data_IF_099212319582
#
_entry.id   IF_099212319582
#
_cell.length_a   1.000
_cell.length_b   1.000
_cell.length_c   1.000
_cell.angle_alpha   90.00
_cell.angle_beta   90.00
_cell.angle_gamma   90.00
#
_symmetry.space_group_name_H-M   'P 1'
#
loop_
_entity.id
_entity.type
_entity.pdbx_description
1 polymer ?
#
# COMPACT_ATOMS: atom_id res chain seq x y z
N UNK A 1 17.42 -21.89 1.56
CA UNK A 1 18.37 -21.15 1.31
C UNK A 1 17.96 -19.80 1.14
N UNK A 2 18.06 -18.50 1.73
CA UNK A 2 17.37 -17.30 1.37
C UNK A 2 18.20 -16.95 0.69
N UNK A 3 18.66 -16.36 -0.49
CA UNK A 3 19.16 -15.79 -1.37
C UNK A 3 18.51 -14.35 -0.87
N UNK A 4 19.12 -13.89 -0.33
CA UNK A 4 18.66 -12.44 0.17
C UNK A 4 19.50 -11.47 -0.90
N UNK A 5 19.72 -10.28 -0.92
CA UNK A 5 20.43 -9.48 -1.65
C UNK A 5 21.29 -9.32 -0.34
N UNK A 6 22.49 -9.86 -0.45
CA UNK A 6 23.94 -9.28 0.20
C UNK A 6 24.24 -7.66 0.35
N UNK A 7 24.60 -7.64 1.48
CA UNK A 7 25.21 -5.90 1.72
C UNK A 7 26.37 -6.00 0.94
N UNK A 8 26.77 -4.53 0.09
CA UNK A 8 28.09 -4.82 -0.83
C UNK A 8 28.35 -3.12 -0.38
N UNK A 9 29.93 -3.31 -0.96
CA UNK A 9 30.56 -1.62 -0.60
C UNK A 9 29.82 -0.91 -1.77
N UNK A 10 29.57 -0.03 -1.22
CA UNK A 10 28.74 1.29 -1.96
C UNK A 10 29.68 1.87 -2.94
N UNK A 11 29.57 2.26 -3.91
CA UNK A 11 29.98 3.24 -4.81
C UNK A 11 29.63 4.70 -5.58
N UNK A 12 30.24 5.57 -5.13
CA UNK A 12 29.45 7.00 -5.37
C UNK A 12 29.28 6.69 -7.30
N UNK A 13 28.02 7.22 -7.87
CA UNK A 13 28.07 7.62 -8.97
C UNK A 13 28.14 9.36 -9.41
N UNK A 14 28.55 8.98 -10.61
CA UNK A 14 28.58 10.52 -11.04
C UNK A 14 27.04 10.93 -12.21
N UNK A 15 26.49 12.57 -11.84
CA UNK A 15 25.72 12.56 -12.21
C UNK A 15 25.63 12.43 -14.13
N UNK A 16 24.54 11.75 -14.77
CA UNK A 16 24.61 11.31 -15.87
C UNK A 16 24.00 12.69 -16.55
N UNK A 17 24.57 13.52 -17.52
CA UNK A 17 24.01 14.71 -18.18
C UNK A 17 22.73 14.10 -19.19
N UNK A 18 21.41 14.34 -18.30
CA UNK A 18 20.74 14.02 -18.97
C UNK A 18 20.07 12.47 -19.58
N UNK A 19 20.95 11.98 -18.88
CA UNK A 19 20.94 10.12 -18.32
C UNK A 19 22.12 9.30 -19.52
N UNK A 20 22.99 10.66 -20.40
CA UNK A 20 23.64 10.04 -20.90
C UNK A 20 25.15 9.50 -20.36
N UNK A 21 25.01 8.15 -20.64
CA UNK A 21 26.27 7.40 -20.01
C UNK A 21 27.43 7.94 -20.30
N UNK A 22 27.64 8.09 -21.64
CA UNK A 22 28.94 9.10 -22.02
C UNK A 22 29.33 10.27 -21.60
N UNK A 23 28.44 11.04 -20.85
CA UNK A 23 28.45 12.46 -20.34
C UNK A 23 28.34 12.21 -18.83
N UNK A 24 29.55 11.76 -18.10
CA UNK A 24 29.62 12.05 -16.74
C UNK A 24 29.90 13.24 -15.98
N UNK A 25 29.47 13.56 -15.27
CA UNK A 25 29.12 14.73 -14.78
C UNK A 25 29.62 14.42 -13.45
N UNK A 26 29.42 15.77 -12.22
CA UNK A 26 30.13 15.58 -11.09
C UNK A 26 29.40 14.47 -10.15
N UNK A 27 30.04 13.69 -9.25
CA UNK A 27 29.98 12.69 -8.55
C UNK A 27 28.80 12.84 -7.55
N UNK A 28 27.89 12.16 -7.61
CA UNK A 28 27.09 12.25 -6.56
C UNK A 28 27.57 11.30 -5.14
N UNK A 29 27.42 12.08 -3.75
CA UNK A 29 27.46 11.08 -3.00
C UNK A 29 26.13 10.24 -2.39
N UNK A 30 26.25 9.11 -2.16
CA UNK A 30 24.97 8.24 -1.55
C UNK A 30 24.51 9.19 -0.59
N UNK A 31 23.26 9.51 -0.49
CA UNK A 31 22.02 9.63 -0.07
C UNK A 31 20.33 9.88 -0.27
N UNK A 32 19.91 10.19 0.91
CA UNK A 32 18.22 10.03 0.07
C UNK A 32 18.04 11.26 -0.37
N UNK A 33 16.84 11.37 -0.69
CA UNK A 33 16.65 12.65 -1.36
C UNK A 33 16.71 14.43 -0.51
N UNK A 34 17.61 15.06 -1.18
CA UNK A 34 17.95 16.55 -0.94
C UNK A 34 16.93 16.97 -0.15
N UNK A 35 15.92 16.85 -1.03
CA UNK A 35 14.52 17.99 -0.45
C UNK A 35 13.57 17.55 0.44
N UNK A 36 14.23 16.25 1.22
CA UNK A 36 13.61 15.55 2.57
C UNK A 36 14.83 16.22 3.79
N UNK A 37 15.95 16.70 3.30
CA UNK A 37 16.78 17.38 4.35
C UNK A 37 18.52 16.54 4.60
N UNK A 38 18.01 15.08 3.61
CA UNK A 38 18.76 14.07 3.78
C UNK A 38 20.40 14.53 3.32
N UNK A 39 21.05 14.24 4.06
CA UNK A 39 22.63 14.20 4.16
C UNK A 39 23.53 12.82 3.38
N UNK A 40 24.91 13.20 3.03
CA UNK A 40 25.25 11.92 2.52
C UNK A 40 25.60 10.51 3.68
N UNK A 41 25.52 9.94 3.38
CA UNK A 41 25.40 8.74 4.40
C UNK A 41 27.01 8.33 4.62
N UNK A 42 27.31 8.27 5.89
CA UNK A 42 28.25 7.90 6.44
C UNK A 42 29.06 6.44 6.65
N UNK A 43 28.79 6.12 5.24
CA UNK A 43 29.31 4.49 5.56
C UNK A 43 29.70 3.95 4.31
N UNK A 44 30.56 2.72 4.09
CA UNK A 44 31.17 2.08 3.32
C UNK A 44 30.54 1.43 2.38
N UNK A 45 29.20 1.01 3.18
CA UNK A 45 28.59 -0.18 2.63
C UNK A 45 27.48 0.32 1.79
N UNK A 46 26.61 0.27 1.73
CA UNK A 46 25.48 0.87 -0.28
C UNK A 46 25.13 1.77 0.02
N UNK A 47 25.03 1.72 1.34
CA UNK A 47 23.65 3.26 1.70
C UNK A 47 21.91 2.55 1.76
N UNK A 48 21.56 1.48 1.47
CA UNK A 48 20.33 1.07 1.63
C UNK A 48 19.67 0.95 3.14
N UNK A 49 20.55 0.61 4.09
CA UNK A 49 20.00 0.47 5.32
C UNK A 49 19.70 2.15 5.80
N UNK A 50 20.83 2.79 5.87
CA UNK A 50 20.11 4.34 6.21
C UNK A 50 19.31 4.99 4.86
N UNK A 51 18.99 4.49 4.09
CA UNK A 51 17.90 5.12 3.20
C UNK A 51 16.48 4.34 3.84
N UNK A 52 16.85 3.01 4.10
CA UNK A 52 15.43 2.22 4.53
C UNK A 52 15.32 3.14 6.11
N UNK A 53 15.98 3.10 6.83
CA UNK A 53 15.98 3.78 8.22
C UNK A 53 15.42 5.79 8.15
N UNK A 54 15.98 5.86 7.18
CA UNK A 54 15.28 7.90 6.80
C UNK A 54 13.87 7.62 6.69
N UNK A 55 13.50 6.57 5.29
CA UNK A 55 12.72 6.25 5.17
C UNK A 55 11.33 5.96 5.90
N UNK A 56 11.93 5.09 6.70
CA UNK A 56 10.60 4.80 8.15
C UNK A 56 11.01 5.33 9.22
N UNK A 57 11.56 6.51 8.79
CA UNK A 57 12.17 7.48 10.46
C UNK A 57 10.70 7.85 10.65
N UNK A 58 10.40 8.32 11.75
CA UNK A 58 9.01 8.53 12.33
C UNK A 58 9.67 10.37 12.12
N UNK A 59 10.65 10.95 12.12
CA UNK A 59 10.61 12.24 11.67
C UNK A 59 10.24 12.59 10.18
N UNK A 60 10.04 11.29 9.56
CA UNK A 60 9.74 11.22 7.82
C UNK A 60 8.26 11.59 7.97
N UNK A 61 7.33 12.50 7.81
CA UNK A 61 6.25 12.62 8.01
C UNK A 61 5.07 12.02 6.46
N UNK A 62 5.77 11.90 5.30
CA UNK A 62 5.80 11.55 4.48
C UNK A 62 5.82 9.96 4.34
N UNK A 63 6.13 9.10 5.05
CA UNK A 63 5.97 7.77 5.00
C UNK A 63 5.09 7.55 5.06
N UNK A 64 4.53 7.94 6.72
CA UNK A 64 3.12 7.56 7.14
C UNK A 64 2.07 8.40 6.56
N UNK A 65 1.79 9.29 6.01
CA UNK A 65 0.65 9.67 5.58
C UNK A 65 0.44 9.05 4.20
N UNK A 66 1.39 8.51 3.15
CA UNK A 66 1.00 7.59 1.95
C UNK A 66 0.61 6.35 2.28
N UNK A 67 1.58 5.92 3.41
CA UNK A 67 0.89 4.50 3.84
C UNK A 67 -0.65 4.72 4.45
N UNK A 68 -1.10 5.24 5.79
CA UNK A 68 -2.47 5.52 5.63
C UNK A 68 -3.40 5.93 5.09
N UNK A 69 -2.90 6.77 3.82
CA UNK A 69 -3.58 6.58 3.14
C UNK A 69 -4.04 5.83 1.98
N UNK A 70 -2.73 4.83 2.07
CA UNK A 70 -2.85 3.45 0.90
C UNK A 70 -4.18 2.45 1.50
N UNK A 71 -4.01 2.82 3.25
CA UNK A 71 -4.92 1.91 4.05
C UNK A 71 -6.02 2.34 3.78
N UNK A 72 -6.34 3.45 3.89
CA UNK A 72 -7.65 4.04 3.91
C UNK A 72 -8.33 3.88 2.38
N UNK A 73 -7.56 4.23 1.75
CA UNK A 73 -8.26 3.77 0.17
C UNK A 73 -8.31 2.13 -0.03
N UNK A 74 -7.59 1.31 0.38
CA UNK A 74 -8.27 0.01 0.69
C UNK A 74 -9.41 -0.52 1.24
N UNK A 75 -9.52 0.25 2.44
CA UNK A 75 -10.81 0.31 3.17
C UNK A 75 -11.27 0.28 2.09
N UNK A 76 -11.32 2.28 2.39
CA UNK A 76 -13.07 2.83 1.80
C UNK A 76 -13.00 2.92 0.05
N UNK A 77 -12.22 2.24 -0.49
CA UNK A 77 -12.29 2.20 -2.27
C UNK A 77 -11.60 3.47 -2.45
N UNK A 78 -11.33 4.52 -2.09
CA UNK A 78 -10.97 5.65 -2.48
C UNK A 78 -9.95 6.24 -1.31
N UNK A 79 -8.68 7.29 -2.10
CA UNK A 79 -7.91 7.70 -0.57
C UNK A 79 -8.39 9.19 -0.09
N UNK A 80 -7.91 9.35 1.18
CA UNK A 80 -8.24 10.93 1.37
C UNK A 80 -7.75 11.80 0.05
N UNK A 81 -6.68 11.56 0.05
CA UNK A 81 -5.63 11.82 -1.25
C UNK A 81 -5.64 10.89 -2.48
N UNK A 82 -7.13 11.50 -3.52
CA UNK A 82 -7.20 10.28 -4.27
C UNK A 82 -6.02 9.71 -5.38
N UNK A 83 -5.71 11.12 -5.97
CA UNK A 83 -4.15 10.55 -5.99
C UNK A 83 -2.94 9.60 -5.54
N UNK A 84 -3.49 8.71 -5.35
CA UNK A 84 -2.41 8.16 -4.02
C UNK A 84 -0.81 7.74 -4.48
N UNK A 85 -0.34 7.90 -5.49
CA UNK A 85 0.60 7.76 -6.03
C UNK A 85 1.39 9.25 -6.44
N UNK A 86 0.57 10.20 -6.55
CA UNK A 86 1.06 11.45 -6.30
C UNK A 86 0.87 12.74 -5.31
N UNK A 87 1.36 12.31 -4.27
CA UNK A 87 1.62 12.96 -2.86
C UNK A 87 2.09 14.34 -3.41
N UNK A 88 1.70 15.49 -3.29
CA UNK A 88 2.25 17.07 -3.34
C UNK A 88 1.75 17.83 -4.17
N UNK A 89 2.57 18.76 -4.76
CA UNK A 89 1.74 19.85 -5.71
C UNK A 89 1.19 19.18 -6.93
N UNK A 90 1.56 18.42 -7.64
CA UNK A 90 1.26 17.98 -8.50
C UNK A 90 -0.13 16.82 -8.28
N UNK A 91 -0.26 16.28 -6.52
CA UNK A 91 -1.62 16.08 -6.84
C UNK A 91 -2.58 16.33 -6.42
N UNK A 92 -4.19 15.76 -6.35
CA UNK A 92 -5.25 16.18 -5.42
C UNK A 92 -4.71 16.50 -3.64
N UNK A 93 -5.02 17.76 -3.60
CA UNK A 93 -5.11 18.11 -2.24
C UNK A 93 -6.32 17.26 -1.00
N UNK A 94 -5.80 16.47 0.28
CA UNK A 94 -6.47 15.78 0.67
C UNK A 94 -7.87 16.26 0.90
N UNK A 95 -8.81 15.58 1.28
CA UNK A 95 -10.41 15.99 1.36
C UNK A 95 -9.91 16.54 3.02
N UNK A 96 -9.43 15.82 3.88
CA UNK A 96 -9.43 15.49 5.47
C UNK A 96 -8.61 15.99 5.70
N UNK A 97 -7.44 17.02 5.57
CA UNK A 97 -5.92 17.10 6.14
C UNK A 97 -5.62 16.80 7.54
N UNK A 98 -6.37 17.44 8.22
CA UNK A 98 -6.32 16.95 9.98
C UNK A 98 -7.03 15.56 10.03
N UNK A 99 -7.44 14.95 9.51
CA UNK A 99 -7.55 13.52 9.57
C UNK A 99 -6.80 12.80 9.24
N UNK A 100 -6.53 13.27 7.70
CA UNK A 100 -4.95 12.22 7.66
C UNK A 100 -3.92 12.44 8.31
N UNK A 101 -3.45 13.65 8.82
CA UNK A 101 -2.70 13.95 10.11
C UNK A 101 -2.31 13.37 11.27
N UNK A 102 -4.24 13.46 11.85
CA UNK A 102 -4.05 12.34 12.99
C UNK A 102 -3.67 10.59 12.77
N UNK A 103 -4.25 10.84 11.51
CA UNK A 103 -4.13 8.74 11.63
C UNK A 103 -2.61 8.34 10.95
N UNK A 104 -1.88 9.55 10.28
CA UNK A 104 -0.11 9.20 10.12
C UNK A 104 0.26 9.66 11.45
N UNK A 105 0.05 10.37 12.33
CA UNK A 105 0.67 10.58 14.09
C UNK A 105 0.42 9.18 14.87
N UNK A 106 -1.11 8.91 14.56
CA UNK A 106 -1.03 7.51 15.36
C UNK A 106 -0.82 6.15 14.62
N UNK A 107 -0.41 6.28 13.25
CA UNK A 107 0.17 5.00 12.69
C UNK A 107 1.33 4.77 13.41
N UNK A 108 2.15 5.89 13.66
CA UNK A 108 3.89 5.87 13.93
C UNK A 108 3.72 5.49 15.53
N UNK A 109 3.27 6.43 16.23
CA UNK A 109 3.51 6.63 17.81
C UNK A 109 2.34 5.33 18.72
N UNK A 110 1.29 5.32 18.13
CA UNK A 110 -0.01 4.40 18.51
C UNK A 110 0.39 2.76 18.27
N UNK A 111 -0.07 2.82 17.43
CA UNK A 111 -0.10 1.73 16.28
C UNK A 111 1.43 0.98 16.10
N UNK A 112 2.58 1.81 16.36
CA UNK A 112 3.76 1.17 15.97
C UNK A 112 4.08 0.71 14.54
N UNK A 113 3.78 1.48 13.09
CA UNK A 113 3.50 1.13 11.95
C UNK A 113 3.42 -0.64 11.92
N UNK A 114 1.89 -1.06 12.41
CA UNK A 114 1.62 -1.90 12.38
C UNK A 114 -0.02 -1.60 11.61
N UNK A 115 0.11 -1.97 10.34
CA UNK A 115 -0.84 -1.94 9.37
C UNK A 115 -1.96 -3.05 9.35
N UNK A 116 -2.10 -3.91 10.54
CA UNK A 116 -3.01 -4.82 11.13
C UNK A 116 -3.74 -4.12 11.63
N UNK A 117 -3.35 -2.98 12.70
CA UNK A 117 -3.74 -2.79 14.26
C UNK A 117 -3.99 -1.03 13.50
N UNK A 118 -3.89 -0.56 12.38
CA UNK A 118 -4.29 0.44 11.92
C UNK A 118 -5.85 0.15 11.14
N UNK A 119 -5.78 -0.76 10.33
CA UNK A 119 -6.89 -1.80 9.89
C UNK A 119 -7.73 -1.62 10.71
N UNK A 120 -7.19 -2.64 11.96
CA UNK A 120 -8.36 -2.66 12.53
C UNK A 120 -9.03 -1.19 12.95
N UNK A 121 -8.33 -0.55 13.84
CA UNK A 121 -8.98 0.94 13.91
C UNK A 121 -9.31 1.62 13.17
N UNK A 122 -9.43 1.53 11.69
CA UNK A 122 -10.48 2.23 10.77
C UNK A 122 -11.42 1.15 10.24
N UNK A 123 -12.01 -0.01 10.37
CA UNK A 123 -12.92 -1.04 10.10
C UNK A 123 -13.34 -0.83 11.08
N UNK A 124 -13.18 -0.65 12.82
CA UNK A 124 -14.06 -0.38 13.73
C UNK A 124 -14.46 1.13 13.87
N UNK A 125 -14.36 2.03 12.99
CA UNK A 125 -15.04 3.36 12.79
C UNK A 125 -16.26 3.72 12.59
N UNK A 126 -17.23 4.14 13.33
CA UNK A 126 -18.65 4.55 13.15
C UNK A 126 -18.43 4.96 11.27
N UNK A 127 -17.35 5.55 10.92
CA UNK A 127 -17.43 6.07 9.53
C UNK A 127 -17.41 4.60 8.52
N UNK A 128 -16.87 3.68 8.96
CA UNK A 128 -17.06 2.15 8.03
C UNK A 128 -17.94 1.87 8.41
N UNK A 129 -18.86 1.83 9.59
CA UNK A 129 -20.05 1.20 9.81
C UNK A 129 -20.91 1.89 9.88
N UNK A 130 -21.10 2.95 8.62
CA UNK A 130 -21.80 3.83 8.00
C UNK A 130 -22.80 2.79 7.23
N UNK A 131 -24.18 3.21 6.89
CA UNK A 131 -25.15 2.55 5.89
C UNK A 131 -24.70 2.87 4.46
N UNK A 132 -24.34 1.98 3.40
CA UNK A 132 -24.59 1.94 2.00
C UNK A 132 -25.97 3.27 1.71
N UNK A 133 -26.95 3.28 2.35
CA UNK A 133 -27.89 3.91 2.10
C UNK A 133 -28.01 5.27 1.82
N UNK A 134 -27.53 6.09 1.11
CA UNK A 134 -27.32 7.32 1.23
C UNK A 134 -28.79 8.18 1.05
N UNK A 135 -28.96 9.30 1.48
CA UNK A 135 -29.79 10.18 1.82
C UNK A 135 -30.11 10.57 0.31
N UNK A 136 -31.21 10.85 -0.39
CA UNK A 136 -31.55 11.97 -1.59
C UNK A 136 -30.78 13.08 -1.63
N UNK A 137 -30.96 14.05 -0.48
CA UNK A 137 -29.86 15.41 -0.67
C UNK A 137 -28.91 15.06 -0.24
N UNK A 138 -27.99 14.44 0.21
CA UNK A 138 -26.85 13.80 0.25
C UNK A 138 -26.00 13.53 -1.14
N UNK A 139 -26.69 12.82 -1.49
CA UNK A 139 -26.37 12.10 -3.60
C UNK A 139 -26.05 13.48 -4.17
N UNK A 140 -27.15 14.44 -3.96
CA UNK A 140 -27.08 15.91 -4.74
C UNK A 140 -26.01 16.74 -4.41
N UNK A 141 -25.92 16.61 -3.25
CA UNK A 141 -24.53 17.41 -2.93
C UNK A 141 -23.36 16.96 -2.79
N UNK A 142 -23.14 15.79 -2.61
CA UNK A 142 -21.89 14.97 -2.84
C UNK A 142 -22.28 13.66 -3.63
N UNK A 143 -21.91 13.90 -4.93
CA UNK A 143 -22.45 12.42 -5.11
C UNK A 143 -21.46 11.49 -5.23
N UNK A 144 -20.10 12.01 -5.36
CA UNK A 144 -18.85 11.26 -5.26
C UNK A 144 -18.51 11.04 -3.52
N UNK A 145 -19.23 11.41 -2.98
CA UNK A 145 -18.97 11.17 -1.40
C UNK A 145 -17.50 11.48 -0.70
N UNK A 146 -17.04 12.15 -1.72
CA UNK A 146 -16.07 12.91 -0.41
C UNK A 146 -16.20 13.25 0.92
N UNK A 147 -17.33 13.60 1.54
CA UNK A 147 -17.19 13.87 2.89
C UNK A 147 -18.03 12.61 3.74
N UNK A 148 -17.55 11.69 3.00
CA UNK A 148 -18.30 10.13 3.52
C UNK A 148 -19.24 10.26 4.47
N UNK A 149 -20.42 10.62 3.63
CA UNK A 149 -21.97 11.03 4.44
C UNK A 149 -22.57 9.15 4.51
N UNK A 150 -22.08 8.04 3.34
CA UNK A 150 -22.37 6.98 3.47
C UNK A 150 -21.06 5.86 3.52
N UNK A 151 -21.26 4.80 3.67
CA UNK A 151 -20.03 3.69 2.92
C UNK A 151 -20.46 3.71 1.37
N UNK A 152 -19.72 3.94 0.61
CA UNK A 152 -19.15 3.65 -0.81
C UNK A 152 -19.61 2.10 -1.16
N UNK A 153 -20.30 1.57 -2.17
CA UNK A 153 -20.18 0.58 -2.85
C UNK A 153 -18.90 -0.30 -3.39
N UNK A 154 -18.52 -1.00 -3.03
CA UNK A 154 -17.16 -1.95 -3.23
C UNK A 154 -17.72 -2.98 -4.15
N UNK A 155 -16.74 -3.27 -5.09
CA UNK A 155 -16.86 -4.19 -6.12
C UNK A 155 -16.55 -5.37 -4.58
N UNK A 156 -16.81 -6.63 -5.24
CA UNK A 156 -15.99 -8.23 -4.55
C UNK A 156 -15.29 -8.49 -5.28
N UNK A 157 -14.08 -8.88 -5.09
CA UNK A 157 -12.78 -9.77 -5.45
C UNK A 157 -13.69 -10.96 -5.26
N UNK A 158 -12.96 -11.98 -6.64
CA UNK A 158 -13.29 -13.21 -6.74
C UNK A 158 -13.12 -14.26 -5.89
N UNK A 159 -12.29 -14.16 -5.14
CA UNK A 159 -11.69 -14.50 -3.61
C UNK A 159 -12.85 -14.33 -2.55
N UNK A 160 -13.02 -13.26 -2.17
CA UNK A 160 -14.55 -12.97 -1.33
C UNK A 160 -15.35 -13.80 -1.75
N UNK A 161 -16.13 -13.58 -3.07
CA UNK A 161 -17.22 -14.63 -3.40
C UNK A 161 -16.78 -15.99 -3.41
N UNK A 162 -15.63 -16.47 -3.83
CA UNK A 162 -15.14 -17.95 -3.42
C UNK A 162 -15.05 -18.32 -1.65
N UNK A 163 -14.76 -17.61 -0.91
CA UNK A 163 -14.85 -17.50 0.09
C UNK A 163 -16.08 -17.49 0.93
N UNK A 164 -16.85 -16.82 0.52
CA UNK A 164 -18.45 -16.75 0.54
C UNK A 164 -18.77 -18.28 0.46
N UNK A 165 -19.07 -18.76 -0.65
CA UNK A 165 -19.86 -19.76 -1.01
C UNK A 165 -19.00 -21.36 -0.25
N UNK A 166 -17.54 -21.17 0.26
CA UNK A 166 -17.10 -22.18 1.14
C UNK A 166 -17.16 -21.99 2.16
N UNK A 167 -17.84 -20.49 2.95
CA UNK A 167 -17.70 -20.41 4.31
C UNK A 167 -19.41 -20.83 4.21
N UNK A 168 -20.21 -20.56 3.70
CA UNK A 168 -21.54 -21.04 3.63
C UNK A 168 -22.04 -22.54 3.02
N UNK A 169 -20.82 -23.15 2.85
CA UNK A 169 -21.53 -24.50 2.06
C UNK A 169 -20.36 -25.53 3.46
N UNK A 170 -19.61 -24.74 4.49
CA UNK A 170 -19.04 -25.42 5.57
C UNK A 170 -17.88 -25.87 5.33
N UNK A 171 -17.04 -25.74 3.98
CA UNK A 171 -16.15 -26.48 3.41
C UNK A 171 -14.73 -25.77 3.60
N UNK A 172 -15.23 -24.73 3.84
CA UNK A 172 -14.44 -23.44 3.87
C UNK A 172 -13.23 -23.97 5.03
N UNK A 173 -11.74 -24.32 4.86
CA UNK A 173 -10.86 -24.71 5.66
C UNK A 173 -9.42 -23.20 5.72
N UNK A 174 -9.76 -23.14 7.12
CA UNK A 174 -9.32 -21.95 7.93
C UNK A 174 -7.63 -21.98 8.50
N UNK A 175 -7.12 -23.03 7.91
CA UNK A 175 -5.83 -23.66 8.39
C UNK A 175 -4.32 -22.22 6.98
N UNK A 176 -3.86 -21.68 7.80
CA UNK A 176 -2.83 -20.96 7.34
C UNK A 176 -1.84 -22.14 6.72
N UNK A 177 -1.48 -21.60 5.60
CA UNK A 177 -0.11 -22.33 5.11
C UNK A 177 -0.23 -23.50 4.22
N UNK A 178 0.62 -23.96 3.45
CA UNK A 178 0.39 -25.16 2.63
C UNK A 178 0.60 -25.27 1.70
N UNK A 179 1.09 -25.93 1.14
CA UNK A 179 0.92 -26.14 -0.95
C UNK A 179 -0.12 -25.16 -1.40
N UNK A 180 0.31 -24.04 -2.66
CA UNK A 180 -1.01 -23.65 -3.39
C UNK A 180 -1.64 -24.58 -3.56
N UNK A 181 -3.35 -24.28 -4.24
CA UNK A 181 -3.94 -24.91 -4.78
C UNK A 181 -3.57 -24.35 -6.63
N UNK A 182 -3.85 -25.81 -7.19
CA UNK A 182 -3.69 -25.26 -8.80
C UNK A 182 -5.06 -24.96 -9.23
N UNK A 183 -5.30 -23.69 -10.13
CA UNK A 183 -6.23 -23.41 -10.49
C UNK A 183 -6.79 -24.37 -11.75
N UNK A 184 -8.11 -24.65 -11.64
CA UNK A 184 -9.22 -25.44 -13.01
C UNK A 184 -8.99 -24.97 -14.11
N UNK A 185 -8.40 -25.77 -15.22
CA UNK A 185 -8.64 -25.11 -16.59
C UNK A 185 -8.98 -26.04 -17.28
N UNK A 186 -9.69 -26.25 -18.29
CA UNK A 186 -10.75 -27.35 -19.15
C UNK A 186 -9.80 -27.67 -20.25
N UNK A 187 -8.94 -26.94 -21.08
CA UNK A 187 -7.52 -27.37 -21.96
C UNK A 187 -6.20 -26.52 -21.84
N UNK A 188 -5.17 -27.43 -21.97
CA UNK A 188 -3.98 -27.18 -21.42
C UNK A 188 -3.20 -26.27 -22.59
N UNK A 189 -2.97 -25.01 -22.15
CA UNK A 189 -1.74 -24.22 -23.42
C UNK A 189 -0.68 -24.84 -22.62
N UNK A 190 0.11 -24.95 -24.18
CA UNK A 190 1.86 -25.66 -23.68
C UNK A 190 2.52 -25.03 -22.46
N UNK A 191 3.39 -25.50 -21.80
CA UNK A 191 3.86 -25.12 -20.11
C UNK A 191 2.88 -24.92 -19.41
N UNK A 192 1.92 -25.07 -19.05
CA UNK A 192 0.85 -24.93 -17.64
C UNK A 192 1.23 -26.57 -16.88
N UNK A 193 1.46 -26.49 -15.47
CA UNK A 193 1.52 -26.83 -14.89
C UNK A 193 0.17 -27.96 -14.75
N UNK A 194 0.01 -28.94 -13.53
CA UNK A 194 -1.10 -29.67 -13.60
C UNK A 194 -2.78 -28.97 -13.03
N UNK A 195 -3.71 -29.54 -13.82
CA UNK A 195 -4.75 -28.63 -13.86
C UNK A 195 -5.60 -28.87 -12.44
N UNK A 196 -5.75 -28.17 -11.55
CA UNK A 196 -6.31 -27.56 -10.38
C UNK A 196 -8.12 -28.37 -10.51
N UNK A 197 -8.22 -28.88 -9.27
CA UNK A 197 -9.88 -29.54 -9.15
C UNK A 197 -10.84 -28.09 -9.00
N UNK A 198 -11.87 -28.69 -9.64
CA UNK A 198 -12.81 -27.79 -10.20
C UNK A 198 -13.61 -26.36 -9.19
N UNK A 199 -13.74 -27.09 -7.61
CA UNK A 199 -13.64 -26.45 -6.72
C UNK A 199 -12.60 -26.20 -5.90
N UNK A 200 -11.33 -26.29 -6.20
CA UNK A 200 -10.16 -26.42 -5.75
C UNK A 200 -9.87 -27.20 -4.12
N UNK A 201 -10.60 -27.98 -4.34
CA UNK A 201 -10.36 -28.95 -3.48
C UNK A 201 -9.29 -28.31 -1.92
N UNK A 202 -9.93 -27.33 -1.03
CA UNK A 202 -10.47 -27.60 0.46
C UNK A 202 -11.58 -26.32 0.62
#
# INVERSE_FOLDING_TARGET
>A
MFRGVLEAAGIDHPLWERGQLTRPGRIVPRRGPQVLGSEPFATVQSGRLQLAEQTASGDNPLTARVLVNRLWQHAFGEGLVRTVDNFGRLGELPTHPELLDYLAARFVRDEGWSMKRMLRLLLTSETWQQSSRGEVAGLERDGANRWLSRMSLRRLEAEAIRDAILAVSGQLDLKMYGPGVSVYFVSRTEGGGASGPLDGDR
#
